data_IF_842410710352
#
_entry.id   IF_842410710352
#
_cell.length_a   1.000
_cell.length_b   1.000
_cell.length_c   1.000
_cell.angle_alpha   90.00
_cell.angle_beta   90.00
_cell.angle_gamma   90.00
#
_symmetry.space_group_name_H-M   'P 1'
#
loop_
_entity.id
_entity.type
_entity.pdbx_description
1 polymer ?
#
# COMPACT_ATOMS: atom_id res chain seq x y z
N UNK A 1 -24.79 4.63 -1.08
CA UNK A 1 -23.57 3.58 -0.94
C UNK A 1 -23.07 2.89 -2.13
N UNK A 2 -23.94 2.72 -2.76
CA UNK A 2 -23.38 2.12 -4.05
C UNK A 2 -22.69 2.90 -4.98
N UNK A 3 -22.83 3.82 -5.50
CA UNK A 3 -22.55 4.79 -6.15
C UNK A 3 -21.05 5.13 -5.86
N UNK A 4 -20.95 5.47 -4.29
CA UNK A 4 -19.25 5.53 -3.68
C UNK A 4 -18.81 4.80 -4.08
N UNK A 5 -19.17 3.40 -4.19
CA UNK A 5 -17.97 2.00 -3.92
C UNK A 5 -17.78 1.91 -5.25
N UNK A 6 -18.87 2.07 -6.27
CA UNK A 6 -18.41 1.55 -7.52
C UNK A 6 -17.97 2.42 -8.06
N UNK A 7 -17.64 4.49 -7.75
CA UNK A 7 -16.84 5.29 -8.34
C UNK A 7 -15.68 4.70 -7.74
N UNK A 8 -15.01 4.48 -6.52
CA UNK A 8 -14.29 3.73 -5.73
C UNK A 8 -13.23 2.33 -6.77
N UNK A 9 -14.54 1.73 -6.92
CA UNK A 9 -13.79 0.13 -7.73
C UNK A 9 -13.48 0.88 -8.85
N UNK A 10 -14.12 1.65 -10.00
CA UNK A 10 -13.52 2.23 -10.89
C UNK A 10 -12.49 2.55 -10.92
N UNK A 11 -12.19 3.63 -10.00
CA UNK A 11 -10.28 4.45 -9.65
C UNK A 11 -9.79 2.90 -9.64
N UNK A 12 -9.95 2.53 -8.57
CA UNK A 12 -9.05 1.52 -8.17
C UNK A 12 -8.42 0.82 -9.36
N UNK A 13 -9.36 0.35 -9.86
CA UNK A 13 -8.85 -0.28 -11.66
C UNK A 13 -8.57 0.42 -12.48
N UNK A 14 -8.73 1.88 -12.33
CA UNK A 14 -7.66 2.38 -13.31
C UNK A 14 -6.13 2.69 -13.12
N UNK A 15 -6.01 2.86 -11.93
CA UNK A 15 -5.12 2.94 -10.82
C UNK A 15 -4.11 1.57 -11.14
N UNK A 16 -5.10 0.32 -10.74
CA UNK A 16 -4.13 -0.77 -11.71
C UNK A 16 -3.60 -0.64 -12.73
N UNK A 17 -4.16 -0.02 -13.81
CA UNK A 17 -3.73 -0.14 -15.14
C UNK A 17 -2.51 1.16 -15.45
N UNK A 18 -2.66 1.76 -14.46
CA UNK A 18 -1.48 3.19 -14.24
C UNK A 18 -0.31 2.62 -13.28
N UNK A 19 0.03 2.06 -13.15
CA UNK A 19 0.68 1.76 -11.97
C UNK A 19 2.29 2.66 -12.36
N UNK A 20 2.63 3.34 -11.80
CA UNK A 20 3.96 4.38 -11.21
C UNK A 20 5.01 3.16 -11.28
N UNK A 21 6.58 3.79 -11.83
CA UNK A 21 7.10 2.74 -12.01
C UNK A 21 7.81 2.01 -10.10
N UNK A 22 7.93 2.87 -9.69
CA UNK A 22 7.83 2.90 -8.17
C UNK A 22 6.90 1.27 -8.11
N UNK A 23 5.39 1.44 -8.17
CA UNK A 23 4.81 1.06 -7.52
C UNK A 23 5.09 -0.22 -8.37
N UNK A 24 5.09 -0.60 -9.89
CA UNK A 24 4.96 -1.86 -10.47
C UNK A 24 6.54 -2.53 -10.10
N UNK A 25 7.98 -1.51 -9.73
CA UNK A 25 8.96 -2.53 -8.94
C UNK A 25 8.62 -3.17 -7.57
N UNK A 26 7.97 -2.88 -6.98
CA UNK A 26 7.69 -3.29 -5.36
C UNK A 26 6.73 -4.31 -5.83
N UNK A 27 5.40 -4.14 -6.73
CA UNK A 27 4.43 -5.55 -6.81
C UNK A 27 5.43 -6.57 -7.11
N UNK A 28 6.58 -6.04 -8.52
CA UNK A 28 6.96 -7.59 -9.17
C UNK A 28 7.84 -8.37 -7.98
N UNK A 29 9.10 -7.45 -7.21
CA UNK A 29 9.28 -7.87 -6.09
C UNK A 29 8.66 -8.92 -4.79
N UNK A 30 7.65 -8.32 -4.36
CA UNK A 30 6.73 -8.76 -3.79
C UNK A 30 5.88 -9.87 -3.89
N UNK A 31 5.70 -10.05 -5.30
CA UNK A 31 5.38 -11.40 -6.22
C UNK A 31 6.36 -12.84 -5.89
N UNK A 32 7.67 -12.41 -6.59
CA UNK A 32 8.62 -13.34 -6.52
C UNK A 32 9.00 -13.60 -5.06
N UNK A 33 9.62 -12.79 -4.08
CA UNK A 33 9.96 -13.21 -3.10
C UNK A 33 9.20 -12.98 -1.81
N UNK A 34 8.09 -12.91 -1.44
CA UNK A 34 7.56 -13.08 -0.34
C UNK A 34 6.56 -14.55 -0.43
N UNK A 35 6.52 -15.21 0.63
CA UNK A 35 5.74 -16.47 0.65
C UNK A 35 4.97 -16.55 0.58
N UNK A 36 3.63 -17.12 -0.79
CA UNK A 36 2.79 -16.73 -1.39
C UNK A 36 1.69 -17.61 -0.35
N UNK A 37 2.07 -18.84 0.23
CA UNK A 37 1.25 -19.47 0.68
C UNK A 37 0.76 -18.71 2.62
N UNK A 38 1.57 -17.81 2.97
CA UNK A 38 1.11 -16.76 3.58
C UNK A 38 0.58 -15.31 3.45
N UNK A 39 1.27 -15.04 2.07
CA UNK A 39 0.58 -13.55 1.89
C UNK A 39 0.04 -13.79 0.87
N UNK A 40 -1.42 -13.01 0.41
CA UNK A 40 -2.33 -12.94 -0.61
C UNK A 40 -2.22 -11.28 -0.71
N UNK A 41 -1.30 -10.67 -1.49
CA UNK A 41 -1.23 -9.22 -1.58
C UNK A 41 -2.35 -9.16 -2.71
N UNK A 42 -3.26 -7.61 -3.03
CA UNK A 42 -3.72 -7.10 -3.89
C UNK A 42 -3.58 -6.05 -3.98
N UNK A 43 -2.98 -5.30 -5.24
CA UNK A 43 -2.55 -3.98 -5.30
C UNK A 43 -4.27 -3.09 -5.85
N UNK A 44 -3.73 -1.56 -5.80
CA UNK A 44 -5.22 -0.73 -5.48
C UNK A 44 -6.13 -1.56 -5.10
N UNK A 45 -6.52 -1.77 -3.93
CA UNK A 45 -7.19 -2.35 -3.31
C UNK A 45 -8.24 -1.08 -2.43
N UNK A 46 -9.83 -1.09 -2.68
CA UNK A 46 -10.20 -0.16 -1.90
C UNK A 46 -11.03 -0.76 -0.25
N UNK A 47 -10.60 0.22 0.43
CA UNK A 47 -10.53 -0.64 2.06
C UNK A 47 -11.52 0.55 2.59
N UNK A 48 -12.36 0.95 2.73
CA UNK A 48 -13.48 1.39 3.68
C UNK A 48 -13.53 2.52 2.14
N UNK A 49 -13.48 3.72 2.33
CA UNK A 49 -13.21 5.04 1.64
C UNK A 49 -11.73 5.19 0.74
N UNK A 50 -10.61 4.47 1.00
CA UNK A 50 -9.48 5.10 0.34
C UNK A 50 -9.07 3.80 -0.49
N UNK A 51 -8.38 4.15 -1.52
CA UNK A 51 -7.49 3.30 -2.32
C UNK A 51 -6.50 2.86 -1.92
N UNK A 52 -5.86 1.54 -1.38
CA UNK A 52 -4.64 1.52 -0.63
C UNK A 52 -3.49 0.75 -1.66
N UNK A 53 -2.42 0.91 -2.11
CA UNK A 53 -1.50 0.61 -3.10
C UNK A 53 -1.60 -0.84 -2.94
N UNK A 54 -1.47 -1.40 -1.72
CA UNK A 54 -1.18 -2.88 -1.79
C UNK A 54 -1.78 -3.38 -0.26
N UNK A 55 -2.42 -4.34 -0.12
CA UNK A 55 -2.77 -4.71 0.88
C UNK A 55 -3.11 -5.95 1.16
N UNK A 56 -2.24 -6.99 1.78
CA UNK A 56 -3.00 -8.28 2.19
C UNK A 56 -4.02 -8.73 3.57
N UNK A 57 -4.52 -8.97 3.29
CA UNK A 57 -6.01 -9.04 4.61
C UNK A 57 -6.06 -10.30 5.06
N UNK A 58 -5.00 -10.83 5.12
CA UNK A 58 -5.14 -11.64 6.06
C UNK A 58 -3.83 -11.12 7.29
N UNK A 59 -3.40 -10.70 6.60
CA UNK A 59 -2.42 -10.34 7.57
C UNK A 59 -2.53 -8.76 8.71
N UNK A 60 -3.78 -8.44 7.69
CA UNK A 60 -4.14 -6.81 7.91
C UNK A 60 -2.76 -5.58 7.74
N UNK A 61 -2.56 -5.63 6.50
CA UNK A 61 -0.85 -5.44 6.31
C UNK A 61 -1.19 -4.46 4.88
N UNK A 62 -1.22 -2.80 5.23
CA UNK A 62 -0.90 -2.36 3.82
C UNK A 62 0.30 -1.91 3.51
N UNK A 63 0.79 -1.57 2.42
CA UNK A 63 2.09 -1.12 2.17
C UNK A 63 1.35 0.35 1.23
N UNK A 64 2.02 1.41 1.55
CA UNK A 64 2.02 2.55 0.41
C UNK A 64 3.18 2.91 0.09
N UNK A 65 3.43 3.74 -1.25
CA UNK A 65 4.38 4.10 -1.77
C UNK A 65 4.33 5.27 -2.16
N UNK A 66 5.13 6.57 -1.49
CA UNK A 66 4.72 7.71 -1.61
C UNK A 66 6.04 8.23 -2.52
N UNK A 67 5.50 9.24 -3.14
CA UNK A 67 6.21 10.24 -3.83
C UNK A 67 6.74 11.33 -3.12
N UNK A 68 7.86 11.89 -3.73
CA UNK A 68 8.65 12.62 -2.71
C UNK A 68 7.94 14.09 -2.68
N UNK A 69 6.83 14.58 -2.14
CA UNK A 69 6.54 15.68 -2.25
C UNK A 69 5.67 15.83 -1.69
N UNK A 70 5.17 16.71 -1.56
CA UNK A 70 4.58 16.94 -0.73
C UNK A 70 4.34 18.01 -0.33
N UNK A 71 4.84 18.82 0.13
CA UNK A 71 4.75 19.83 0.84
C UNK A 71 3.67 20.39 1.19
N UNK A 72 2.65 20.48 1.14
CA UNK A 72 1.28 21.03 1.26
C UNK A 72 0.79 20.40 2.32
N UNK A 73 0.74 21.67 3.43
CA UNK A 73 0.13 21.32 5.08
C UNK A 73 -1.39 20.23 4.80
N UNK A 74 -2.20 20.96 4.27
CA UNK A 74 -3.75 20.54 3.87
C UNK A 74 -3.41 19.07 3.58
N UNK A 75 -2.52 18.57 2.29
CA UNK A 75 -2.55 17.13 1.66
C UNK A 75 -2.13 16.27 2.77
N UNK A 76 -0.90 16.78 3.89
CA UNK A 76 -0.69 15.79 5.28
C UNK A 76 -1.22 15.26 5.91
N UNK A 77 -2.04 16.81 6.48
CA UNK A 77 -3.08 16.42 7.16
C UNK A 77 -4.51 15.42 6.71
N UNK A 78 -4.43 15.19 5.90
CA UNK A 78 -5.75 14.57 5.17
C UNK A 78 -5.31 13.37 5.11
N UNK A 79 -3.89 12.92 4.60
CA UNK A 79 -2.95 11.83 4.43
C UNK A 79 -3.01 10.84 6.13
N UNK A 80 -2.69 12.04 7.21
CA UNK A 80 -2.99 11.59 8.43
C UNK A 80 -4.07 11.10 8.64
N UNK A 81 -5.00 11.59 8.80
CA UNK A 81 -6.18 11.23 8.95
C UNK A 81 -6.78 9.92 8.65
N UNK A 82 -6.40 9.52 7.15
CA UNK A 82 -6.46 8.35 6.31
C UNK A 82 -6.05 7.34 6.59
N UNK A 83 -4.69 8.03 7.23
CA UNK A 83 -3.80 6.82 8.06
C UNK A 83 -4.51 6.11 9.25
N UNK A 84 -4.83 7.33 10.32
CA UNK A 84 -5.55 6.85 11.46
C UNK A 84 -6.55 6.18 11.82
N UNK A 85 -7.41 6.48 10.54
CA UNK A 85 -8.79 5.51 10.29
C UNK A 85 -8.22 4.48 9.92
N UNK A 86 -7.81 4.26 9.02
CA UNK A 86 -6.87 2.62 9.10
C UNK A 86 -6.16 1.70 9.78
N UNK A 87 -5.47 2.63 10.62
CA UNK A 87 -4.96 1.57 11.88
C UNK A 87 -6.05 1.99 13.00
N UNK A 88 -6.99 2.52 13.20
CA UNK A 88 -8.20 2.28 14.12
C UNK A 88 -9.24 1.23 13.76
N UNK A 89 -8.80 1.24 12.55
CA UNK A 89 -9.69 -0.54 11.90
C UNK A 89 -8.83 -1.16 11.93
N UNK A 90 -7.88 -1.57 12.62
CA UNK A 90 -6.82 -2.96 12.85
C UNK A 90 -5.83 -3.02 11.68
N UNK A 91 -5.87 -2.27 10.71
CA UNK A 91 -4.89 -2.77 10.07
C UNK A 91 -3.21 -1.37 10.30
N UNK A 92 -2.34 -2.40 9.81
CA UNK A 92 -1.31 -1.45 9.98
C UNK A 92 -0.23 -1.60 9.03
N UNK A 93 0.34 0.20 8.60
CA UNK A 93 0.21 0.68 7.32
C UNK A 93 1.73 0.82 7.27
N UNK A 94 2.73 0.53 6.48
CA UNK A 94 3.56 0.31 5.93
C UNK A 94 4.19 1.43 5.07
N UNK A 95 5.16 2.28 4.86
CA UNK A 95 4.74 3.63 4.12
C UNK A 95 6.30 3.65 3.59
N UNK A 96 7.03 3.39 1.97
CA UNK A 96 8.24 3.74 1.75
C UNK A 96 7.74 4.54 1.21
N UNK A 97 9.43 5.42 0.72
CA UNK A 97 9.50 6.58 -0.70
C UNK A 97 9.71 6.16 -1.72
N UNK A 98 9.43 6.40 -2.68
CA UNK A 98 9.75 5.77 -4.16
C UNK A 98 10.91 5.20 -4.01
N UNK A 99 12.35 6.47 -3.66
CA UNK A 99 13.46 6.44 -3.46
C UNK A 99 13.78 5.11 -2.93
N UNK A 100 13.37 5.07 -1.97
CA UNK A 100 13.76 3.55 -0.97
C UNK A 100 13.40 2.11 -1.68
N UNK A 101 12.53 2.16 -3.06
CA UNK A 101 11.82 1.45 -3.52
C UNK A 101 12.63 1.46 -4.87
N UNK A 102 13.07 2.02 -5.09
CA UNK A 102 13.92 2.05 -6.81
C UNK A 102 15.17 1.92 -6.50
N UNK A 103 15.72 2.27 -5.09
CA UNK A 103 17.56 2.36 -4.84
C UNK A 103 17.64 1.18 -3.46
N UNK A 104 16.67 0.95 -3.06
CA UNK A 104 16.76 0.19 -1.75
C UNK A 104 15.98 -1.09 -1.59
N UNK A 105 15.85 -1.61 -2.48
CA UNK A 105 14.46 -2.75 -2.88
C UNK A 105 14.63 -3.70 -1.73
N UNK A 106 15.95 -4.22 -1.39
CA UNK A 106 16.08 -5.60 -0.53
C UNK A 106 15.65 -4.74 1.01
N UNK A 107 16.37 -3.95 0.92
CA UNK A 107 15.54 -3.30 2.81
C UNK A 107 14.60 -3.06 2.87
N UNK A 108 13.54 -2.49 1.80
CA UNK A 108 11.88 -2.54 1.73
C UNK A 108 11.32 -3.89 1.92
N UNK A 109 11.40 -4.68 0.93
CA UNK A 109 11.46 -6.20 1.16
C UNK A 109 11.76 -7.19 2.19
N UNK A 110 13.24 -7.02 2.76
CA UNK A 110 13.26 -7.43 3.99
C UNK A 110 12.16 -7.13 5.00
N UNK A 111 11.82 -5.84 5.32
CA UNK A 111 11.17 -4.94 6.23
C UNK A 111 9.86 -5.56 6.22
N UNK A 112 8.87 -5.93 4.96
CA UNK A 112 7.74 -6.45 4.47
C UNK A 112 7.88 -7.82 5.14
N UNK A 113 8.88 -8.85 4.95
CA UNK A 113 8.88 -10.16 5.13
C UNK A 113 8.82 -10.29 6.82
N UNK A 114 9.84 -9.20 7.53
CA UNK A 114 9.81 -9.01 8.92
C UNK A 114 8.26 -8.80 9.68
N UNK A 115 8.15 -7.72 8.89
CA UNK A 115 6.61 -7.83 9.94
C UNK A 115 5.11 -9.32 9.23
N UNK A 116 5.61 -9.64 8.45
CA UNK A 116 4.42 -10.88 8.25
C UNK A 116 5.19 -12.13 8.76
N UNK A 117 6.20 -11.88 9.04
CA UNK A 117 6.64 -13.30 9.52
C UNK A 117 6.80 -12.99 11.85
N UNK A 118 6.17 -11.78 11.70
CA UNK A 118 5.93 -11.01 13.65
C UNK A 118 7.47 -10.78 14.49
N UNK A 119 8.48 -10.43 13.26
CA UNK A 119 9.80 -10.20 14.12
C UNK A 119 9.74 -8.59 13.91
N UNK A 120 8.59 -8.01 13.16
CA UNK A 120 9.02 -6.42 13.42
C UNK A 120 7.11 -6.04 13.69
#
# INVERSE_FOLDING_TARGET
>A
MRDIDAALEKRARAMRRDMTKAERRLWRHMRQRLPLERTHFRRQLVIGAAIVDFACVANKLIIEVDGAQHGEDEARAYDDARTQALVADGWRVLRFWNFQVMDEIDSVIETIAAVIEGRL
#
